data_IF_518458332060
#
_entry.id   IF_518458332060
#
_cell.length_a   1.000
_cell.length_b   1.000
_cell.length_c   1.000
_cell.angle_alpha   90.00
_cell.angle_beta   90.00
_cell.angle_gamma   90.00
#
_symmetry.space_group_name_H-M   'P 1'
#
loop_
_entity.id
_entity.type
_entity.pdbx_description
1 polymer ?
#
# COMPACT_ATOMS: atom_id res chain seq x y z
N UNK A 1 13.49 33.64 -5.23
CA UNK A 1 12.72 33.31 -6.90
C UNK A 1 13.17 31.94 -6.81
N UNK A 2 12.21 31.38 -7.01
CA UNK A 2 11.90 29.91 -6.80
C UNK A 2 11.94 30.00 -8.44
N UNK A 3 13.56 29.34 -8.93
CA UNK A 3 14.43 28.98 -9.77
C UNK A 3 14.70 27.43 -10.09
N UNK A 4 14.98 26.81 -11.01
CA UNK A 4 15.57 25.81 -11.14
C UNK A 4 16.60 25.72 -10.87
N UNK A 5 17.55 24.53 -9.87
CA UNK A 5 18.74 24.43 -9.68
C UNK A 5 19.87 24.71 -11.50
N UNK A 6 20.59 25.09 -11.78
CA UNK A 6 21.78 25.40 -12.68
C UNK A 6 22.46 24.34 -13.06
N UNK A 7 23.32 23.82 -12.12
CA UNK A 7 24.05 23.06 -11.53
C UNK A 7 23.87 21.81 -10.55
N UNK A 8 24.58 20.58 -10.63
CA UNK A 8 23.98 19.31 -9.63
C UNK A 8 24.62 19.59 -8.25
N UNK A 9 25.66 20.69 -8.59
CA UNK A 9 26.23 21.11 -6.80
C UNK A 9 25.02 22.08 -6.65
N UNK A 10 24.14 22.74 -7.18
CA UNK A 10 23.15 23.12 -6.38
C UNK A 10 22.32 22.62 -5.76
N UNK A 11 22.05 21.17 -6.14
CA UNK A 11 20.82 20.46 -5.40
C UNK A 11 21.60 19.86 -4.31
N UNK A 12 22.75 19.63 -4.31
CA UNK A 12 23.61 19.26 -2.89
C UNK A 12 23.73 19.72 -1.64
N UNK A 13 23.04 21.12 -1.15
CA UNK A 13 22.60 21.19 0.14
C UNK A 13 20.84 21.62 -0.15
N UNK A 14 20.46 21.66 -0.13
CA UNK A 14 18.76 21.06 0.06
C UNK A 14 18.16 20.70 1.39
N UNK A 15 18.10 21.45 1.99
CA UNK A 15 17.76 21.41 3.29
C UNK A 15 16.05 21.14 3.13
N UNK A 16 15.82 19.79 3.71
CA UNK A 16 14.34 19.75 3.24
C UNK A 16 13.62 20.53 3.59
N UNK A 17 12.77 21.24 3.29
CA UNK A 17 11.86 22.01 3.58
C UNK A 17 10.99 21.47 5.01
N UNK A 18 11.06 21.51 6.21
CA UNK A 18 10.69 20.80 7.27
C UNK A 18 9.43 22.38 6.91
N UNK A 19 7.72 21.85 7.09
CA UNK A 19 6.80 22.18 7.29
C UNK A 19 6.58 22.48 8.56
N UNK A 20 6.42 23.50 9.17
CA UNK A 20 6.21 23.59 10.61
C UNK A 20 5.12 22.26 11.62
N UNK A 21 5.65 21.35 12.45
CA UNK A 21 4.54 20.22 12.74
C UNK A 21 3.34 21.17 14.09
N UNK A 22 4.06 22.23 14.27
CA UNK A 22 3.29 23.26 15.14
C UNK A 22 2.14 23.90 15.00
N UNK A 23 0.58 24.04 15.29
CA UNK A 23 -0.58 24.94 15.37
C UNK A 23 -0.53 25.99 15.01
N UNK A 24 0.17 26.39 15.81
CA UNK A 24 0.65 27.88 15.16
C UNK A 24 0.89 28.59 14.05
N UNK A 25 1.32 27.50 12.91
CA UNK A 25 1.74 28.01 11.45
C UNK A 25 0.83 27.57 10.58
N UNK A 26 -0.56 26.85 11.17
CA UNK A 26 -1.37 26.25 10.38
C UNK A 26 -2.58 27.37 10.33
N UNK A 27 -3.18 27.81 9.43
CA UNK A 27 -4.10 28.99 9.40
C UNK A 27 -5.17 28.04 8.89
N UNK A 28 -6.70 27.92 8.83
CA UNK A 28 -7.82 27.55 8.36
C UNK A 28 -9.38 28.02 8.93
N UNK A 29 -10.16 28.17 8.55
CA UNK A 29 -11.71 28.62 8.98
C UNK A 29 -12.64 27.56 8.60
N UNK A 30 -12.43 26.32 8.15
CA UNK A 30 -13.06 25.64 7.84
C UNK A 30 -11.93 24.77 7.17
N UNK A 31 -11.65 23.66 7.87
CA UNK A 31 -10.94 22.43 7.22
C UNK A 31 -11.53 21.40 5.79
N UNK A 32 -12.60 21.64 6.15
CA UNK A 32 -13.32 21.35 4.01
C UNK A 32 -13.09 22.15 3.23
N UNK A 33 -12.24 23.26 3.47
CA UNK A 33 -11.99 24.28 2.80
C UNK A 33 -10.76 24.08 2.51
N UNK A 34 -9.80 23.79 2.84
CA UNK A 34 -8.88 23.50 3.00
C UNK A 34 -7.36 24.19 3.89
N UNK A 35 -6.12 24.53 4.10
CA UNK A 35 -5.67 25.36 4.75
C UNK A 35 -4.91 26.01 4.29
N UNK A 36 -4.04 26.88 4.95
CA UNK A 36 -2.29 27.26 4.51
C UNK A 36 -1.50 27.02 6.19
N UNK A 37 0.03 26.93 5.05
CA UNK A 37 1.21 26.60 6.52
C UNK A 37 1.62 27.40 5.82
N UNK A 38 2.48 28.44 7.19
CA UNK A 38 3.70 29.51 6.60
C UNK A 38 5.17 28.73 7.35
N UNK A 39 5.94 28.83 7.01
CA UNK A 39 7.07 28.14 7.20
C UNK A 39 8.10 29.09 8.06
N UNK A 40 8.86 28.68 8.26
CA UNK A 40 10.15 29.34 9.15
C UNK A 40 10.73 30.72 8.67
N UNK A 41 10.62 30.34 7.10
CA UNK A 41 10.95 31.32 6.01
C UNK A 41 10.23 32.29 5.34
N UNK A 42 9.07 32.46 6.08
CA UNK A 42 7.93 33.35 5.82
C UNK A 42 6.81 32.99 4.22
N UNK A 43 7.03 31.39 3.51
CA UNK A 43 7.18 31.03 2.35
C UNK A 43 5.47 30.42 2.97
N UNK A 44 4.56 30.48 2.14
CA UNK A 44 3.08 30.22 2.17
C UNK A 44 2.59 29.12 1.90
N UNK A 45 2.18 28.08 2.00
CA UNK A 45 2.12 27.13 1.48
C UNK A 45 -0.08 26.49 1.26
N UNK A 46 -0.70 26.76 0.41
CA UNK A 46 -1.90 26.59 0.15
C UNK A 46 -2.59 25.48 0.32
N UNK A 47 -3.33 24.64 0.76
CA UNK A 47 -3.81 23.59 0.55
C UNK A 47 -5.16 23.50 0.16
N UNK A 48 -5.71 23.22 -1.06
CA UNK A 48 -7.02 23.90 -1.61
C UNK A 48 -7.71 22.52 -1.84
N UNK A 49 -7.14 22.01 -2.95
CA UNK A 49 -7.55 20.67 -3.98
C UNK A 49 -7.69 19.24 -2.87
N UNK A 50 -8.64 18.93 -2.56
CA UNK A 50 -9.43 18.13 -2.08
C UNK A 50 -9.60 16.82 -2.43
N UNK A 51 -8.52 15.25 -1.72
CA UNK A 51 -8.98 13.99 -1.88
C UNK A 51 -10.33 13.51 -1.43
N UNK A 52 -10.89 12.86 -2.28
CA UNK A 52 -12.45 11.99 -1.87
C UNK A 52 -12.11 10.80 -1.78
N UNK A 53 -13.17 9.95 -0.66
CA UNK A 53 -13.22 8.55 -0.93
C UNK A 53 -14.91 8.80 -1.57
N UNK A 54 -15.04 7.70 -2.59
CA UNK A 54 -16.66 7.11 -3.00
C UNK A 54 -17.63 7.59 -1.75
N UNK A 55 -17.11 7.43 -0.65
CA UNK A 55 -18.73 7.53 -0.06
C UNK A 55 -18.07 9.38 1.03
N UNK A 56 -17.59 10.00 -0.10
CA UNK A 56 -17.67 11.63 0.07
C UNK A 56 -16.69 11.99 1.33
N UNK A 57 -15.81 11.62 1.52
CA UNK A 57 -15.27 11.74 2.72
C UNK A 57 -14.07 12.00 2.34
N UNK A 58 -13.61 13.35 3.17
CA UNK A 58 -11.75 13.78 2.40
C UNK A 58 -10.78 13.29 2.68
N UNK A 59 -10.01 12.40 1.76
CA UNK A 59 -8.71 11.65 2.50
C UNK A 59 -7.70 12.50 2.65
N UNK A 60 -7.34 13.71 2.09
CA UNK A 60 -6.22 14.32 1.91
C UNK A 60 -6.24 15.75 1.13
N UNK A 61 -5.67 16.81 1.33
CA UNK A 61 -5.53 17.94 0.77
C UNK A 61 -4.27 18.35 -0.11
N UNK A 62 -4.33 18.79 -1.14
CA UNK A 62 -2.80 18.86 -2.15
C UNK A 62 -2.38 20.49 -1.99
N UNK A 63 -1.47 20.12 -2.35
CA UNK A 63 -0.72 22.34 -2.50
C UNK A 63 -1.37 22.61 -3.87
N UNK A 64 -1.78 23.97 -3.79
CA UNK A 64 -2.33 24.90 -4.67
C UNK A 64 -1.48 25.60 -5.19
N UNK A 65 -0.73 26.29 -4.18
CA UNK A 65 0.40 27.20 -4.86
C UNK A 65 1.29 27.23 -3.44
N UNK A 66 2.26 27.99 -3.78
CA UNK A 66 3.48 28.11 -3.04
C UNK A 66 3.76 29.68 -3.08
N UNK A 67 3.42 30.40 -2.17
CA UNK A 67 4.16 32.14 -2.24
C UNK A 67 5.46 32.37 -1.45
N UNK A 68 6.34 32.49 -2.24
CA UNK A 68 7.81 33.23 -1.58
C UNK A 68 7.37 34.61 -0.67
N UNK A 69 8.64 34.73 0.64
CA UNK A 69 8.21 35.88 1.11
C UNK A 69 8.32 36.86 0.11
N UNK A 70 9.36 36.93 -1.26
CA UNK A 70 9.40 37.63 -1.77
C UNK A 70 8.33 38.19 -3.55
N UNK A 71 6.90 37.23 -2.88
CA UNK A 71 6.45 37.14 -4.03
C UNK A 71 6.31 36.03 -4.88
N UNK A 72 7.55 35.27 -4.98
CA UNK A 72 7.42 34.63 -6.36
C UNK A 72 6.64 33.41 -6.05
N UNK A 73 5.72 32.40 -7.13
CA UNK A 73 4.79 31.69 -7.42
C UNK A 73 5.13 31.08 -7.74
N UNK A 74 5.07 29.55 -7.13
CA UNK A 74 4.33 28.08 -7.77
C UNK A 74 2.93 27.98 -7.75
N UNK A 75 2.70 27.39 -8.90
CA UNK A 75 0.51 27.05 -8.60
C UNK A 75 1.37 25.33 -9.15
N UNK A 76 0.22 24.38 -8.89
CA UNK A 76 0.14 23.05 -8.97
C UNK A 76 -1.80 22.98 -9.68
N UNK A 77 -1.56 21.94 -10.52
CA UNK A 77 -2.79 21.61 -10.96
C UNK A 77 -2.65 19.86 -10.99
N UNK A 78 -3.84 18.89 -10.81
CA UNK A 78 -3.68 17.79 -10.49
C UNK A 78 -4.56 17.35 -11.93
N UNK A 79 -4.45 16.28 -11.88
CA UNK A 79 -5.31 14.66 -12.98
C UNK A 79 -5.73 13.86 -11.62
N UNK A 80 -7.02 13.44 -11.80
CA UNK A 80 -7.86 12.42 -10.85
C UNK A 80 -7.89 11.23 -11.57
N UNK A 81 -7.32 10.56 -10.66
CA UNK A 81 -7.69 9.13 -10.97
C UNK A 81 -8.24 7.98 -9.89
N UNK A 82 -8.72 7.41 -10.47
CA UNK A 82 -9.66 6.61 -9.06
C UNK A 82 -8.62 5.67 -9.15
N UNK A 83 -8.41 5.28 -7.22
CA UNK A 83 -7.43 3.97 -6.82
C UNK A 83 -8.53 3.66 -6.49
N UNK A 84 -8.81 1.99 -6.39
CA UNK A 84 -9.74 1.30 -5.62
C UNK A 84 -9.10 0.05 -4.82
N UNK A 85 -9.15 -0.02 -3.61
CA UNK A 85 -8.58 -0.99 -2.65
C UNK A 85 -9.79 -2.33 -2.73
N UNK A 86 -9.10 -2.95 -2.86
CA UNK A 86 -10.00 -4.61 -2.76
C UNK A 86 -9.59 -5.23 -1.20
N UNK A 87 -10.55 -4.81 -0.22
CA UNK A 87 -10.14 -5.45 1.33
C UNK A 87 -10.96 -6.87 1.41
N UNK A 88 -10.78 -7.92 0.89
CA UNK A 88 -10.81 -9.09 1.34
C UNK A 88 -10.08 -9.56 2.98
N UNK A 89 -10.80 -9.88 3.88
CA UNK A 89 -10.63 -10.45 4.97
C UNK A 89 -11.53 -11.28 5.59
N UNK A 90 -10.45 -12.76 5.28
CA UNK A 90 -11.36 -13.83 6.50
C UNK A 90 -11.16 -13.95 7.78
N UNK A 91 -12.20 -14.26 8.48
CA UNK A 91 -12.51 -14.52 9.71
C UNK A 91 -12.72 -15.91 10.36
N UNK A 92 -12.34 -15.93 11.60
CA UNK A 92 -12.62 -17.27 12.15
C UNK A 92 -13.21 -16.77 13.61
N UNK A 93 -15.00 -16.53 14.28
CA UNK A 93 -15.56 -16.49 15.32
C UNK A 93 -15.74 -17.62 16.47
N UNK A 94 -15.61 -18.55 17.57
CA UNK A 94 -15.88 -19.32 18.13
C UNK A 94 -16.94 -18.72 19.12
N UNK A 95 -17.86 -19.56 18.71
CA UNK A 95 -19.15 -19.70 19.66
C UNK A 95 -19.37 -20.75 20.74
N UNK A 96 -19.16 -20.04 21.70
CA UNK A 96 -18.79 -21.35 23.58
C UNK A 96 -19.85 -20.58 24.09
N UNK A 97 -21.41 -21.02 24.17
CA UNK A 97 -22.38 -20.59 24.84
C UNK A 97 -22.76 -21.24 26.26
N UNK A 98 -22.01 -22.48 26.32
CA UNK A 98 -22.32 -23.67 27.75
C UNK A 98 -23.89 -24.03 27.70
N UNK A 99 -24.40 -24.13 26.30
CA UNK A 99 -25.54 -24.97 25.76
C UNK A 99 -25.02 -25.65 25.09
N UNK A 100 -25.58 -26.91 25.33
CA UNK A 100 -25.00 -28.19 24.04
C UNK A 100 -25.10 -27.86 22.94
N UNK A 101 -26.48 -27.39 21.96
CA UNK A 101 -26.83 -27.34 21.20
C UNK A 101 -26.28 -26.36 19.82
N UNK A 102 -25.56 -25.09 20.66
CA UNK A 102 -24.92 -23.98 20.04
C UNK A 102 -23.26 -23.86 20.43
N UNK A 103 -22.81 -24.49 20.83
CA UNK A 103 -21.27 -24.61 20.51
C UNK A 103 -20.75 -24.99 18.85
N UNK A 104 -19.86 -24.10 18.63
CA UNK A 104 -19.30 -24.20 17.17
C UNK A 104 -18.52 -23.18 16.69
N UNK A 105 -18.10 -22.91 15.92
CA UNK A 105 -17.72 -21.16 15.05
C UNK A 105 -17.96 -20.67 13.58
N UNK A 106 -18.19 -19.77 13.84
CA UNK A 106 -18.26 -19.32 12.62
C UNK A 106 -16.84 -18.92 11.63
N UNK A 107 -17.48 -19.20 10.14
CA UNK A 107 -16.55 -19.12 9.05
C UNK A 107 -16.90 -18.18 8.37
N UNK A 108 -16.31 -16.93 7.53
CA UNK A 108 -16.57 -16.02 7.16
C UNK A 108 -15.10 -16.03 6.27
N UNK A 109 -14.94 -16.96 4.59
CA UNK A 109 -14.49 -16.72 3.79
C UNK A 109 -14.94 -16.99 2.79
N UNK A 110 -13.97 -15.45 1.61
CA UNK A 110 -14.53 -15.30 0.28
C UNK A 110 -16.09 -15.06 0.66
N UNK A 111 -16.24 -14.27 1.59
CA UNK A 111 -17.85 -13.34 1.57
C UNK A 111 -18.57 -14.45 1.87
N UNK A 112 -18.53 -15.97 1.90
CA UNK A 112 -19.54 -16.52 2.17
C UNK A 112 -19.29 -16.86 3.68
N UNK A 113 -20.43 -16.72 4.49
CA UNK A 113 -20.58 -17.44 5.84
C UNK A 113 -21.26 -18.79 5.96
N UNK A 114 -20.68 -19.40 6.99
CA UNK A 114 -21.16 -20.81 7.40
C UNK A 114 -20.84 -20.72 8.95
N UNK A 115 -21.90 -22.02 9.34
CA UNK A 115 -21.41 -22.22 10.78
C UNK A 115 -21.01 -23.81 11.43
N UNK A 116 -20.11 -23.76 11.93
CA UNK A 116 -19.68 -24.90 11.91
C UNK A 116 -20.59 -25.58 13.32
N UNK A 117 -21.62 -26.18 13.08
CA UNK A 117 -21.98 -26.72 14.73
C UNK A 117 -21.40 -27.90 15.19
N UNK A 118 -20.90 -28.49 16.57
CA UNK A 118 -20.27 -29.43 17.18
C UNK A 118 -21.49 -30.44 17.36
N UNK A 119 -21.28 -31.57 16.90
CA UNK A 119 -22.19 -32.62 16.98
C UNK A 119 -22.27 -34.02 17.28
N UNK A 120 -20.56 -33.62 17.90
CA UNK A 120 -19.87 -35.05 18.26
C UNK A 120 -18.42 -34.56 18.88
N UNK A 121 -17.97 -35.84 18.98
CA UNK A 121 -16.51 -35.80 19.06
C UNK A 121 -16.26 -37.35 19.70
N UNK A 122 -14.69 -37.06 19.08
CA UNK A 122 -13.85 -38.51 19.46
C UNK A 122 -12.56 -38.36 20.19
N UNK A 123 -11.84 -39.44 20.02
CA UNK A 123 -11.23 -39.80 21.03
C UNK A 123 -10.11 -40.28 20.18
N UNK A 124 -8.84 -39.04 19.88
CA UNK A 124 -7.96 -39.22 19.35
C UNK A 124 -6.25 -39.38 20.00
N UNK A 125 -5.61 -40.24 20.14
CA UNK A 125 -4.34 -39.84 20.96
C UNK A 125 -4.10 -39.41 22.36
N UNK A 126 -5.12 -39.79 23.58
CA UNK A 126 -5.59 -39.31 24.61
C UNK A 126 -6.28 -37.64 24.75
N UNK A 127 -6.87 -37.08 23.39
CA UNK A 127 -7.42 -35.92 23.51
C UNK A 127 -8.90 -36.19 22.71
N UNK A 128 -9.76 -35.52 23.02
CA UNK A 128 -11.07 -35.40 22.46
C UNK A 128 -11.25 -34.37 21.59
N UNK A 129 -11.48 -34.48 20.17
CA UNK A 129 -11.57 -33.88 19.40
C UNK A 129 -13.07 -33.58 18.84
N UNK A 130 -13.59 -32.52 18.42
CA UNK A 130 -14.85 -32.09 17.85
C UNK A 130 -15.24 -31.96 16.52
N UNK A 131 -16.32 -33.13 16.46
CA UNK A 131 -17.08 -33.01 14.89
C UNK A 131 -17.80 -31.93 14.94
N UNK A 132 -18.12 -31.60 13.33
CA UNK A 132 -18.93 -30.61 12.78
C UNK A 132 -19.75 -31.28 12.07
N UNK A 133 -20.78 -30.23 12.27
CA UNK A 133 -22.12 -30.48 11.10
C UNK A 133 -22.01 -29.05 10.08
N UNK A 134 -21.92 -28.79 9.02
CA UNK A 134 -21.67 -27.44 8.51
C UNK A 134 -23.22 -27.02 7.92
N UNK A 135 -23.44 -25.88 8.41
CA UNK A 135 -24.62 -24.99 7.91
C UNK A 135 -23.72 -23.71 7.05
N UNK A 136 -24.52 -23.69 5.82
CA UNK A 136 -24.44 -22.70 5.01
C UNK A 136 -25.37 -21.29 5.45
N UNK A 137 -25.04 -20.30 6.14
CA UNK A 137 -25.60 -19.57 6.73
C UNK A 137 -25.94 -18.13 6.02
N UNK A 138 -25.52 -17.81 4.77
CA UNK A 138 -25.60 -17.00 3.54
C UNK A 138 -24.35 -16.43 3.44
N UNK A 139 -24.10 -14.88 3.04
CA UNK A 139 -22.67 -14.12 2.73
C UNK A 139 -22.62 -13.17 3.68
N UNK A 140 -21.31 -12.24 3.90
CA UNK A 140 -21.47 -11.85 5.26
C UNK A 140 -21.02 -10.36 3.73
N UNK A 141 -20.79 -9.19 4.71
CA UNK A 141 -20.56 -7.53 3.78
C UNK A 141 -18.74 -8.17 4.04
N UNK A 142 -18.21 -9.09 2.59
CA UNK A 142 -17.05 -8.32 2.22
C UNK A 142 -17.14 -7.46 1.79
N UNK A 143 -16.93 -6.16 2.10
CA UNK A 143 -17.46 -4.52 2.69
C UNK A 143 -16.55 -3.90 1.05
N UNK A 144 -17.48 -2.98 0.71
CA UNK A 144 -16.94 -2.42 -0.54
C UNK A 144 -15.98 -2.15 -1.29
N UNK A 145 -15.73 -1.61 -2.51
CA UNK A 145 -14.70 -1.18 -3.28
C UNK A 145 -13.98 -0.36 -2.77
N UNK A 146 -13.08 -0.05 -1.78
CA UNK A 146 -13.16 1.55 -0.90
C UNK A 146 -12.40 1.94 -2.20
N UNK A 147 -12.64 3.03 -2.70
CA UNK A 147 -12.29 4.18 -3.85
C UNK A 147 -11.82 5.75 -3.48
N UNK A 148 -10.70 5.65 -4.03
CA UNK A 148 -10.54 7.50 -3.59
C UNK A 148 -10.32 7.68 -4.95
N UNK A 149 -10.58 9.34 -4.82
CA UNK A 149 -10.15 9.97 -6.60
C UNK A 149 -8.91 10.72 -6.23
N UNK A 150 -7.85 10.11 -6.22
CA UNK A 150 -6.70 10.09 -6.14
C UNK A 150 -6.23 11.73 -6.88
N UNK A 151 -5.05 12.77 -6.34
CA UNK A 151 -4.86 13.94 -7.12
C UNK A 151 -3.16 13.51 -7.42
N UNK A 152 -3.10 13.27 -8.87
CA UNK A 152 -1.85 13.47 -9.28
C UNK A 152 -1.56 14.68 -9.33
N UNK A 153 0.16 14.95 -9.58
CA UNK A 153 0.64 16.15 -10.47
C UNK A 153 0.16 16.10 -11.73
N UNK A 154 -0.46 17.24 -12.44
CA UNK A 154 -0.39 17.18 -13.71
C UNK A 154 0.55 18.39 -14.21
N UNK A 155 0.40 19.72 -13.84
CA UNK A 155 1.28 20.81 -14.13
C UNK A 155 1.73 21.77 -12.62
N UNK A 156 2.96 21.85 -12.51
CA UNK A 156 3.67 23.18 -11.87
C UNK A 156 3.94 24.13 -12.34
N UNK A 157 3.56 25.42 -12.27
CA UNK A 157 3.95 26.63 -13.42
C UNK A 157 4.70 27.16 -12.27
N UNK A 158 5.36 28.17 -12.67
CA UNK A 158 6.55 28.99 -12.41
C UNK A 158 6.33 30.61 -12.70
N UNK A 159 7.44 31.38 -12.37
CA UNK A 159 7.70 33.04 -12.99
C UNK A 159 8.27 32.53 -14.76
N UNK A 160 9.00 31.51 -14.50
CA UNK A 160 9.75 31.30 -16.34
C UNK A 160 9.42 30.38 -17.14
N UNK A 161 8.66 29.24 -16.60
CA UNK A 161 8.59 27.73 -16.92
C UNK A 161 7.91 26.85 -16.22
N UNK A 162 7.66 26.18 -16.35
CA UNK A 162 6.47 24.60 -16.20
C UNK A 162 7.19 23.55 -15.89
N UNK A 163 6.34 22.25 -14.94
CA UNK A 163 6.58 21.14 -15.25
C UNK A 163 5.57 20.14 -15.47
N UNK A 164 5.27 19.44 -16.85
CA UNK A 164 4.34 18.78 -16.73
C UNK A 164 4.44 17.34 -16.38
N UNK A 165 3.04 16.33 -16.18
CA UNK A 165 3.48 15.54 -15.80
C UNK A 165 2.53 14.20 -16.88
N UNK A 166 2.96 13.28 -17.47
CA UNK A 166 1.96 12.77 -18.60
C UNK A 166 1.64 11.74 -18.35
N UNK A 167 0.88 10.99 -18.49
CA UNK A 167 0.05 9.23 -17.57
C UNK A 167 -0.62 8.95 -19.07
N UNK A 168 0.01 7.70 -18.83
CA UNK A 168 -0.72 6.37 -19.33
C UNK A 168 -1.56 5.19 -18.88
N UNK A 169 -2.59 5.05 -18.79
CA UNK A 169 -3.13 3.68 -18.03
C UNK A 169 -3.12 4.28 -16.32
N UNK A 170 -3.17 5.03 -15.71
CA UNK A 170 -2.70 6.00 -14.31
C UNK A 170 -0.80 5.83 -13.87
N UNK A 171 -0.36 5.41 -14.95
CA UNK A 171 1.58 5.59 -14.82
C UNK A 171 1.86 7.03 -15.10
N UNK A 172 2.91 7.72 -14.91
CA UNK A 172 3.84 8.70 -14.57
C UNK A 172 4.61 8.16 -16.40
N UNK A 173 4.34 8.43 -17.19
CA UNK A 173 5.55 7.79 -18.31
C UNK A 173 6.75 9.23 -18.99
N UNK A 174 6.19 10.45 -18.55
CA UNK A 174 6.94 11.75 -18.84
C UNK A 174 6.42 12.43 -17.81
N UNK A 175 7.62 13.60 -18.11
CA UNK A 175 7.79 14.81 -16.92
C UNK A 175 8.49 15.27 -17.86
N UNK A 176 8.09 16.87 -18.23
CA UNK A 176 8.43 17.63 -19.16
C UNK A 176 8.91 18.72 -18.44
N UNK A 177 9.97 19.56 -18.94
CA UNK A 177 10.34 20.73 -18.21
C UNK A 177 10.83 21.46 -19.26
N UNK A 178 10.14 22.95 -18.88
CA UNK A 178 9.93 23.66 -19.56
C UNK A 178 10.41 25.40 -19.09
N UNK A 179 11.37 25.90 -19.71
CA UNK A 179 11.67 27.12 -19.44
C UNK A 179 11.52 28.15 -20.71
N UNK A 180 10.91 29.17 -20.33
CA UNK A 180 10.70 30.52 -21.50
C UNK A 180 10.53 29.91 -22.74
N UNK A 181 9.02 28.86 -22.41
CA UNK A 181 8.21 28.31 -23.68
C UNK A 181 9.12 27.36 -24.01
N UNK A 182 10.56 27.28 -23.94
CA UNK A 182 11.01 26.02 -24.85
C UNK A 182 10.78 24.74 -23.47
N UNK A 183 11.05 23.20 -24.33
CA UNK A 183 11.12 22.00 -23.54
C UNK A 183 12.08 21.91 -23.34
N UNK A 184 13.31 22.28 -22.12
CA UNK A 184 14.82 21.92 -21.48
C UNK A 184 15.11 20.74 -21.17
N UNK A 185 14.08 19.75 -20.70
CA UNK A 185 14.34 18.58 -20.08
C UNK A 185 13.43 18.04 -20.45
N UNK A 186 13.61 16.31 -20.51
CA UNK A 186 12.50 15.46 -20.42
C UNK A 186 13.11 14.16 -19.50
N UNK A 187 12.05 13.59 -18.66
CA UNK A 187 12.02 12.52 -17.90
C UNK A 187 11.44 11.76 -18.34
N UNK A 188 11.73 10.62 -19.17
CA UNK A 188 11.01 9.01 -19.46
C UNK A 188 11.25 7.97 -18.06
N UNK A 189 9.78 7.49 -17.95
CA UNK A 189 9.98 6.50 -17.08
C UNK A 189 9.98 5.26 -17.96
N UNK A 190 10.50 4.44 -17.84
CA UNK A 190 10.41 3.09 -18.49
C UNK A 190 9.96 1.97 -17.02
N UNK A 191 8.89 0.70 -17.96
CA UNK A 191 8.36 -0.24 -16.57
C UNK A 191 7.98 -1.20 -17.23
N UNK A 192 8.51 -2.42 -16.60
CA UNK A 192 8.55 -4.04 -16.91
C UNK A 192 7.02 -4.06 -16.10
N UNK A 193 5.58 -4.13 -17.56
CA UNK A 193 4.39 -4.72 -16.88
C UNK A 193 4.54 -6.02 -16.36
N UNK A 194 3.91 -6.26 -15.15
CA UNK A 194 3.80 -7.33 -14.37
C UNK A 194 2.19 -8.38 -15.19
N UNK A 195 1.98 -9.46 -16.05
CA UNK A 195 1.55 -10.08 -16.22
C UNK A 195 -0.10 -9.58 -15.79
N UNK A 196 -0.09 -10.01 -14.04
CA UNK A 196 -0.94 -10.15 -13.44
C UNK A 196 -1.06 -8.81 -12.45
N UNK A 197 -2.50 -8.13 -12.17
CA UNK A 197 -2.72 -7.08 -11.39
C UNK A 197 -2.49 -5.85 -11.87
N UNK A 198 -1.98 -5.52 -13.49
CA UNK A 198 -1.83 -4.28 -13.50
C UNK A 198 -0.59 -3.64 -13.10
N UNK A 199 0.31 -3.79 -11.93
CA UNK A 199 1.39 -3.27 -11.46
C UNK A 199 2.67 -3.38 -12.77
N UNK A 200 3.44 -2.31 -11.81
CA UNK A 200 4.29 -2.28 -13.37
C UNK A 200 6.10 -1.65 -12.25
N UNK A 201 6.61 -2.56 -12.63
CA UNK A 201 8.20 -2.17 -11.94
C UNK A 201 9.32 -1.20 -12.89
N UNK A 202 9.14 -0.05 -12.11
CA UNK A 202 9.96 0.55 -12.62
C UNK A 202 11.15 0.54 -13.15
N UNK A 203 11.57 0.12 -14.40
CA UNK A 203 13.07 -0.70 -14.98
C UNK A 203 14.22 0.21 -14.86
N UNK A 204 13.54 2.01 -15.45
CA UNK A 204 14.76 2.79 -16.42
C UNK A 204 14.03 4.22 -15.58
N UNK A 205 14.59 4.77 -15.34
CA UNK A 205 14.12 6.64 -15.21
C UNK A 205 15.40 7.09 -16.30
N UNK A 206 15.15 7.93 -17.34
CA UNK A 206 16.03 8.26 -18.27
C UNK A 206 15.74 9.77 -18.42
N UNK A 207 16.89 10.72 -18.18
CA UNK A 207 16.79 12.42 -18.01
C UNK A 207 17.30 12.80 -19.39
N UNK A 208 16.84 13.30 -20.34
CA UNK A 208 17.94 13.66 -21.57
C UNK A 208 17.09 15.65 -21.17
N UNK A 209 18.54 16.31 -21.15
CA UNK A 209 19.02 17.40 -21.65
C UNK A 209 18.65 18.12 -23.18
N UNK A 210 17.35 18.33 -23.84
CA UNK A 210 17.21 18.71 -24.90
C UNK A 210 18.23 20.06 -25.52
N UNK A 211 18.37 20.86 -24.71
CA UNK A 211 19.46 22.12 -25.21
C UNK A 211 21.08 21.36 -26.13
N UNK A 212 21.53 20.44 -24.98
CA UNK A 212 22.68 19.51 -25.31
C UNK A 212 23.06 18.08 -26.17
N UNK A 213 21.40 17.62 -26.40
CA UNK A 213 21.03 16.27 -26.62
C UNK A 213 21.95 15.20 -25.93
N UNK A 214 21.87 15.61 -25.06
CA UNK A 214 22.71 14.33 -22.98
C UNK A 214 21.85 13.89 -22.59
N UNK A 215 22.02 12.60 -22.81
CA UNK A 215 20.97 11.75 -21.86
C UNK A 215 21.71 11.04 -20.18
N UNK A 216 20.83 10.73 -19.48
CA UNK A 216 21.70 10.10 -18.69
C UNK A 216 20.41 8.45 -17.96
N UNK A 217 20.96 8.04 -17.65
CA UNK A 217 19.60 7.13 -17.23
C UNK A 217 19.97 6.23 -15.62
N UNK A 218 18.87 5.90 -14.70
CA UNK A 218 19.70 4.89 -13.91
C UNK A 218 18.38 3.88 -14.25
N UNK A 219 19.15 2.94 -13.83
CA UNK A 219 18.59 1.20 -14.02
C UNK A 219 18.05 0.51 -12.87
N UNK A 220 17.54 0.59 -12.80
CA UNK A 220 16.63 -0.61 -11.46
C UNK A 220 16.05 -2.32 -12.27
N UNK A 221 17.25 -3.53 -11.16
CA UNK A 221 16.51 -4.35 -11.21
C UNK A 221 15.76 -4.87 -9.86
N UNK A 222 14.81 -6.04 -9.93
CA UNK A 222 14.20 -6.50 -8.83
C UNK A 222 14.62 -7.74 -8.82
N UNK A 223 13.49 -8.77 -7.91
CA UNK A 223 13.69 -9.96 -7.25
C UNK A 223 12.27 -10.45 -7.92
N UNK A 224 12.47 -10.35 -9.17
CA UNK A 224 11.25 -10.88 -10.01
C UNK A 224 11.55 -12.51 -10.63
N UNK A 225 11.93 -12.91 -10.07
CA UNK A 225 11.63 -14.64 -10.27
C UNK A 225 11.18 -15.17 -10.32
N UNK A 226 9.89 -14.87 -10.06
CA UNK A 226 8.57 -15.02 -9.54
C UNK A 226 7.71 -14.77 -10.61
N UNK A 227 7.41 -15.37 -12.01
CA UNK A 227 6.27 -14.84 -12.47
C UNK A 227 5.20 -15.08 -12.00
N UNK A 228 4.40 -13.86 -12.11
CA UNK A 228 2.51 -14.20 -11.53
C UNK A 228 2.38 -14.26 -10.43
N UNK A 229 2.52 -13.43 -9.38
CA UNK A 229 2.40 -13.06 -8.13
C UNK A 229 1.76 -12.10 -8.09
N UNK A 230 0.00 -12.13 -7.54
CA UNK A 230 -0.14 -11.41 -6.79
C UNK A 230 -0.78 -11.21 -5.60
N UNK A 231 -0.57 -10.11 -4.62
CA UNK A 231 -1.03 -9.80 -3.05
C UNK A 231 -2.60 -10.43 -3.06
N UNK A 232 -3.19 -9.31 -3.46
CA UNK A 232 -4.71 -8.75 -3.46
C UNK A 232 -5.09 -10.34 -4.08
N UNK A 233 -4.89 -11.57 -4.35
CA UNK A 233 -5.68 -12.08 -5.18
C UNK A 233 -4.92 -13.88 -4.54
N UNK A 234 -4.28 -13.81 -3.28
CA UNK A 234 -3.68 -14.82 -2.78
C UNK A 234 -3.93 -15.12 -1.48
N UNK A 235 -3.74 -16.03 -0.57
CA UNK A 235 -3.94 -16.33 0.64
C UNK A 235 -2.55 -16.94 1.22
N UNK A 236 -1.68 -16.25 0.47
CA UNK A 236 -0.68 -16.87 0.59
C UNK A 236 0.71 -15.27 0.89
N UNK A 237 -0.09 -15.07 2.37
CA UNK A 237 0.12 -14.06 3.01
C UNK A 237 0.90 -14.23 4.75
N UNK A 238 2.00 -13.82 4.51
CA UNK A 238 2.40 -14.45 6.20
C UNK A 238 2.02 -13.56 7.48
N UNK A 239 2.95 -13.13 8.70
CA UNK A 239 2.08 -12.91 9.58
C UNK A 239 2.67 -11.36 9.91
N UNK A 240 3.29 -10.85 8.54
CA UNK A 240 3.68 -9.49 8.52
C UNK A 240 3.00 -8.92 7.15
N UNK A 241 2.20 -9.85 6.44
CA UNK A 241 1.42 -8.76 4.91
C UNK A 241 2.53 -9.11 3.69
N UNK A 242 3.41 -9.77 3.97
CA UNK A 242 4.49 -10.09 2.84
C UNK A 242 3.79 -11.71 2.39
N UNK A 243 4.26 -11.63 0.33
CA UNK A 243 4.29 -13.05 0.16
C UNK A 243 4.97 -14.15 1.09
N UNK A 244 4.58 -15.03 0.97
CA UNK A 244 5.13 -16.47 1.37
C UNK A 244 5.13 -17.79 0.79
N UNK A 245 4.51 -17.69 -0.53
CA UNK A 245 4.66 -18.95 -1.41
C UNK A 245 3.80 -19.85 -1.39
N UNK A 246 2.77 -20.16 -0.39
CA UNK A 246 1.94 -21.43 0.47
C UNK A 246 0.45 -21.35 -0.71
N UNK A 247 0.72 -22.24 -1.50
CA UNK A 247 -0.17 -21.84 -2.78
C UNK A 247 -1.54 -23.20 -1.74
N UNK A 248 -1.26 -23.73 -1.27
CA UNK A 248 -2.17 -24.53 0.01
C UNK A 248 -3.20 -23.84 0.55
N UNK A 249 -3.16 -22.78 1.05
CA UNK A 249 -3.37 -21.80 1.71
C UNK A 249 -5.00 -21.69 1.25
N UNK A 250 -5.94 -22.42 2.21
CA UNK A 250 -7.59 -21.76 2.10
C UNK A 250 -8.84 -20.99 2.05
N UNK A 251 -7.49 -20.12 3.51
CA UNK A 251 -7.93 -18.82 4.18
C UNK A 251 -6.95 -17.85 4.40
N UNK A 252 -7.44 -16.67 4.68
CA UNK A 252 -6.28 -15.71 4.92
C UNK A 252 -5.55 -16.17 7.03
N UNK A 253 -6.76 -16.90 7.49
CA UNK A 253 -6.26 -16.94 8.78
C UNK A 253 -5.39 -18.16 9.30
N UNK A 254 -4.68 -17.96 9.80
CA UNK A 254 -3.44 -19.22 10.69
C UNK A 254 -4.23 -20.28 11.39
N UNK A 255 -4.33 -21.53 11.07
CA UNK A 255 -4.31 -22.62 11.08
C UNK A 255 -3.98 -22.61 12.54
N UNK A 256 -4.85 -22.77 13.58
CA UNK A 256 -4.62 -22.76 14.88
C UNK A 256 -5.63 -23.83 15.69
N UNK A 257 -4.67 -24.41 16.65
CA UNK A 257 -5.81 -25.33 17.69
C UNK A 257 -6.84 -24.50 18.50
N UNK A 258 -8.09 -24.73 18.82
CA UNK A 258 -9.07 -24.20 19.22
C UNK A 258 -9.80 -25.30 20.32
N UNK A 259 -9.83 -25.00 21.57
CA UNK A 259 -10.86 -25.27 22.66
C UNK A 259 -12.37 -24.85 22.39
N UNK A 260 -13.27 -26.03 22.66
CA UNK A 260 -15.07 -25.83 22.74
C UNK A 260 -14.72 -26.34 24.07
N UNK A 261 -15.57 -25.95 24.65
CA UNK A 261 -16.66 -26.50 26.17
C UNK A 261 -17.39 -27.98 25.68
N UNK A 262 -17.25 -28.88 26.19
CA UNK A 262 -18.42 -29.97 26.42
C UNK A 262 -19.71 -30.00 26.53
N UNK A 263 -20.83 -29.75 25.68
CA UNK A 263 -22.08 -30.14 25.89
C UNK A 263 -22.76 -30.86 27.45
N UNK A 264 -21.68 -32.35 27.43
CA UNK A 264 -22.28 -33.29 28.43
C UNK A 264 -21.32 -33.89 29.72
N UNK A 265 -21.61 -34.14 30.78
CA UNK A 265 -21.50 -34.42 32.01
C UNK A 265 -21.07 -32.90 32.64
N UNK A 266 -21.43 -32.98 33.95
CA UNK A 266 -21.12 -31.89 35.10
C UNK A 266 -19.82 -31.63 35.49
N UNK A 267 -18.98 -32.13 34.66
CA UNK A 267 -17.59 -32.03 34.66
C UNK A 267 -17.30 -30.91 33.56
N UNK A 268 -16.85 -30.28 33.76
CA UNK A 268 -16.30 -29.10 32.43
C UNK A 268 -14.90 -29.43 31.45
N UNK A 269 -15.74 -31.04 30.86
CA UNK A 269 -14.59 -31.74 29.35
C UNK A 269 -14.50 -30.31 28.38
N UNK A 270 -13.70 -30.54 28.04
CA UNK A 270 -13.25 -29.90 26.79
C UNK A 270 -12.61 -30.87 25.05
N UNK A 271 -12.86 -30.30 24.51
CA UNK A 271 -12.48 -30.91 23.20
C UNK A 271 -11.80 -30.04 22.23
N UNK A 272 -10.67 -30.56 21.32
CA UNK A 272 -10.28 -29.63 20.14
C UNK A 272 -10.24 -29.53 18.75
N UNK A 273 -10.45 -28.36 18.15
CA UNK A 273 -10.26 -28.41 16.43
C UNK A 273 -9.04 -27.66 16.43
N UNK A 274 -8.84 -27.79 14.66
CA UNK A 274 -7.92 -27.11 14.16
C UNK A 274 -9.06 -26.05 12.88
N UNK A 275 -9.08 -24.29 13.76
CA UNK A 275 -9.65 -24.03 12.17
C UNK A 275 -8.08 -22.74 12.08
N UNK A 276 -9.16 -22.32 10.69
CA UNK A 276 -7.96 -21.46 10.03
C UNK A 276 -7.45 -22.67 8.67
N UNK A 277 -7.11 -21.93 7.81
CA UNK A 277 -6.51 -22.58 6.61
C UNK A 277 -5.56 -22.13 5.98
N UNK A 278 -5.04 -21.05 6.70
CA UNK A 278 -3.55 -20.98 5.80
C UNK A 278 -2.44 -20.85 7.32
N UNK A 279 -1.09 -21.24 6.19
CA UNK A 279 0.45 -21.38 6.97
C UNK A 279 1.31 -20.26 6.74
N UNK A 280 1.00 -19.22 7.88
CA UNK A 280 1.61 -17.75 7.42
C UNK A 280 3.07 -17.90 7.75
N UNK A 281 3.69 -18.82 8.10
CA UNK A 281 5.60 -18.94 8.12
C UNK A 281 6.22 -17.83 7.21
N UNK A 282 6.56 -16.62 7.55
CA UNK A 282 7.97 -16.08 6.83
C UNK A 282 8.44 -17.06 5.71
N UNK A 283 8.56 -16.71 4.85
CA UNK A 283 9.79 -17.41 3.41
C UNK A 283 10.26 -15.90 3.42
N UNK A 284 11.77 -16.07 3.16
CA UNK A 284 12.21 -15.11 2.73
C UNK A 284 12.34 -14.99 1.01
N UNK A 285 12.44 -16.15 1.06
CA UNK A 285 12.79 -16.24 -0.75
C UNK A 285 11.26 -15.62 -1.67
N UNK A 286 10.42 -15.80 -1.10
CA UNK A 286 8.76 -15.38 -1.02
C UNK A 286 8.66 -13.75 -0.80
N UNK A 287 9.21 -13.37 -0.15
CA UNK A 287 9.03 -12.01 0.71
C UNK A 287 9.76 -11.20 -0.05
N UNK A 288 10.73 -11.51 -0.59
CA UNK A 288 11.08 -10.52 -1.16
C UNK A 288 11.16 -10.13 -2.71
N UNK A 289 9.84 -11.03 -3.13
CA UNK A 289 9.38 -10.82 -4.60
C UNK A 289 9.16 -10.09 -5.29
N UNK A 290 9.41 -8.98 -6.15
CA UNK A 290 9.33 -7.65 -6.35
C UNK A 290 10.31 -6.39 -5.54
N UNK A 291 11.08 -6.74 -4.52
CA UNK A 291 11.62 -6.04 -3.76
C UNK A 291 12.53 -5.17 -4.79
N UNK A 292 13.29 -4.36 -4.37
CA UNK A 292 14.23 -3.84 -5.67
C UNK A 292 16.09 -4.53 -5.22
N UNK A 293 16.19 -4.85 -6.11
CA UNK A 293 17.27 -5.82 -5.85
C UNK A 293 18.94 -4.76 -6.28
N UNK A 294 18.76 -3.76 -7.25
CA UNK A 294 19.82 -3.09 -7.68
C UNK A 294 19.94 -1.78 -8.69
N UNK A 295 20.56 -0.56 -8.00
CA UNK A 295 20.24 0.61 -9.12
C UNK A 295 21.51 0.54 -9.26
N UNK A 296 21.71 0.62 -11.08
CA UNK A 296 23.13 1.35 -11.70
C UNK A 296 22.43 2.65 -12.15
N UNK A 297 23.35 3.77 -11.40
CA UNK A 297 23.72 4.92 -11.61
C UNK A 297 24.76 5.07 -13.21
N UNK A 298 24.12 6.61 -13.43
CA UNK A 298 24.43 7.17 -15.01
C UNK A 298 25.63 6.95 -15.21
N UNK A 299 26.96 7.10 -13.97
CA UNK A 299 28.03 6.66 -14.10
C UNK A 299 28.74 5.14 -14.69
N UNK A 300 27.51 4.23 -14.42
CA UNK A 300 27.90 3.09 -14.22
C UNK A 300 28.33 2.41 -12.84
N UNK A 301 28.43 2.98 -11.73
CA UNK A 301 28.55 2.85 -10.46
C UNK A 301 27.26 1.74 -9.65
N UNK A 302 27.56 1.06 -9.58
CA UNK A 302 26.01 -0.17 -9.14
C UNK A 302 25.96 0.05 -7.56
N UNK A 303 25.04 0.11 -7.08
CA UNK A 303 24.31 -0.21 -5.60
C UNK A 303 23.57 -1.37 -5.73
N UNK A 304 23.83 -2.58 -4.96
CA UNK A 304 22.81 -3.97 -4.46
C UNK A 304 22.00 -3.60 -2.92
N UNK A 305 21.11 -4.13 -2.81
CA UNK A 305 19.85 -3.90 -1.71
C UNK A 305 19.89 -5.28 -1.33
N UNK A 306 19.81 -5.73 -0.11
CA UNK A 306 19.74 -7.17 0.65
C UNK A 306 18.15 -6.87 1.08
N UNK A 307 17.39 -7.57 0.82
CA UNK A 307 15.91 -7.89 1.44
C UNK A 307 16.62 -8.37 2.46
N UNK A 308 15.59 -8.72 4.27
CA UNK A 308 15.82 -8.70 5.04
C UNK A 308 14.64 -8.56 5.62
N UNK A 309 14.25 -10.19 5.90
CA UNK A 309 12.83 -10.44 6.45
C UNK A 309 12.70 -9.77 8.27
N UNK A 310 11.66 -9.54 8.12
CA UNK A 310 11.01 -9.44 9.72
C UNK A 310 11.19 -10.32 10.57
N UNK A 311 12.00 -10.02 11.69
CA UNK A 311 12.00 -11.05 12.58
C UNK A 311 11.06 -11.01 14.01
N UNK A 312 10.61 -12.04 14.61
CA UNK A 312 10.41 -12.08 16.14
C UNK A 312 11.21 -11.50 16.35
N UNK A 313 11.61 -10.59 18.03
CA UNK A 313 12.89 -10.73 18.56
C UNK A 313 12.94 -12.16 19.18
N UNK A 314 14.04 -12.50 19.33
CA UNK A 314 13.97 -14.31 19.78
C UNK A 314 13.58 -14.30 21.40
N UNK A 315 12.87 -14.64 21.81
CA UNK A 315 13.23 -15.21 23.12
C UNK A 315 13.57 -15.58 23.84
N UNK A 316 14.81 -14.68 24.35
CA UNK A 316 15.34 -15.76 25.14
C UNK A 316 14.57 -16.45 26.55
#
# INVERSE_FOLDING_TARGET
MFRRPEKSSESGSHIPVYLPLTSDKVETSDIRSGFQVTDGSGNIYRFKEAEYSNTGKITGWKLTDVTSLKQDRLSFSYVTQKLTYADSYDYYAVEDMGESYRNGYWQGVDGKLKFFRMNGYALHNDSLWADFTVENVGQYDNRPYNSVDAKYPKEITYANGKVVFDYSSSLLKTVHIYENGAEIQRVTLNYKQLRFMGRSLLTEVNFTELVNNQSRSYTMSYNDYVDDYSPTQTKAVDKFGYYNGRTGNTDLVERQLVEFGMPYDGDRGVCYAYIGGADRTPDILFAQVYSLQSIKYPTGAREELVYELNTYPDTD
#
